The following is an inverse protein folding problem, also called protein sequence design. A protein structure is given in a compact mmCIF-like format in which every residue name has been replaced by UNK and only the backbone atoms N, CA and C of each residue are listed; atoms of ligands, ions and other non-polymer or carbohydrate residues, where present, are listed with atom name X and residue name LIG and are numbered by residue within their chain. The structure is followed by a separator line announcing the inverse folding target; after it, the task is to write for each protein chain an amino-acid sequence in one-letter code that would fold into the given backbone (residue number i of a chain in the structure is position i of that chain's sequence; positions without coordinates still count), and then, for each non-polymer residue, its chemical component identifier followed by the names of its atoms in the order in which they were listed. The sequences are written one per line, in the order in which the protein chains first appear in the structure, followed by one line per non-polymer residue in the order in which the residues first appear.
data_IF_857181390380
#
_entry.id   IF_857181390380
#
_cell.length_a   1.000
_cell.length_b   1.000
_cell.length_c   1.000
_cell.angle_alpha   90.00
_cell.angle_beta   90.00
_cell.angle_gamma   90.00
#
_symmetry.space_group_name_H-M   'P 1'
#
loop_
_entity.id
_entity.type
_entity.pdbx_description
1 polymer ?
#
# COMPACT_ATOMS: atom_id res chain seq x y z
N UNK A 1 32.96 -41.23 -4.19
CA UNK A 1 31.84 -40.62 -4.72
C UNK A 1 31.00 -40.62 -3.62
N UNK A 2 30.46 -39.89 -2.37
CA UNK A 2 29.91 -40.02 -1.44
C UNK A 2 28.23 -39.67 -2.02
N UNK A 3 27.39 -40.35 -1.84
CA UNK A 3 26.04 -39.99 -2.12
C UNK A 3 25.64 -38.95 -0.82
N UNK A 4 25.21 -37.57 -1.73
CA UNK A 4 24.39 -37.05 -1.06
C UNK A 4 22.62 -37.29 -0.65
N UNK A 5 22.85 -37.04 0.25
CA UNK A 5 21.13 -37.30 0.92
C UNK A 5 20.01 -36.37 0.33
N UNK A 6 18.92 -37.10 -0.67
CA UNK A 6 18.04 -36.40 -1.37
C UNK A 6 17.11 -35.27 -0.66
N UNK A 7 17.10 -35.81 0.54
CA UNK A 7 17.25 -34.13 1.84
C UNK A 7 17.59 -33.07 1.89
N UNK A 8 18.60 -32.98 1.98
CA UNK A 8 19.40 -31.86 1.60
C UNK A 8 19.88 -31.25 0.07
N UNK A 9 19.34 -31.72 -1.01
CA UNK A 9 18.71 -31.45 -2.14
C UNK A 9 17.92 -30.26 -2.03
N UNK A 10 16.24 -31.18 -1.45
CA UNK A 10 15.13 -30.75 -1.66
C UNK A 10 15.50 -28.66 -0.22
N UNK A 11 16.05 -29.19 0.61
CA UNK A 11 16.26 -28.11 1.73
C UNK A 11 16.87 -27.51 0.70
N UNK A 12 17.82 -26.93 -0.23
CA UNK A 12 18.91 -26.07 -0.45
C UNK A 12 17.49 -25.27 -1.85
N UNK A 13 16.78 -26.23 -2.12
CA UNK A 13 16.23 -25.76 -3.43
C UNK A 13 14.69 -24.84 -2.58
N UNK A 14 14.18 -25.01 -1.78
CA UNK A 14 13.02 -24.16 -0.83
C UNK A 14 13.91 -23.12 -0.03
N UNK A 15 15.14 -23.36 0.22
CA UNK A 15 15.79 -21.75 0.56
C UNK A 15 16.62 -20.49 -0.55
N UNK A 16 16.46 -21.58 -1.84
CA UNK A 16 16.47 -20.79 -3.13
C UNK A 16 15.44 -20.18 -3.53
N UNK A 17 14.26 -20.68 -3.23
CA UNK A 17 12.71 -20.35 -3.62
C UNK A 17 12.60 -18.76 -2.96
N UNK A 18 12.00 -17.85 -4.12
CA UNK A 18 12.78 -16.56 -4.21
C UNK A 18 11.25 -15.68 -2.68
N UNK A 19 12.38 -15.59 -2.03
CA UNK A 19 11.30 -14.86 -0.90
C UNK A 19 10.23 -13.90 -1.43
N UNK A 20 9.20 -13.54 -1.04
CA UNK A 20 8.43 -12.60 -1.42
C UNK A 20 8.58 -11.44 -0.49
N UNK A 21 9.13 -10.78 -1.43
CA UNK A 21 9.49 -9.49 -0.84
C UNK A 21 8.82 -8.33 0.18
N UNK A 22 9.30 -8.11 1.07
CA UNK A 22 8.22 -6.98 2.45
C UNK A 22 7.98 -5.99 2.05
N UNK A 23 7.77 -5.62 0.65
CA UNK A 23 6.91 -4.97 0.29
C UNK A 23 6.02 -5.18 -0.44
N UNK A 24 6.07 -6.48 -0.92
CA UNK A 24 4.67 -7.47 -1.38
C UNK A 24 4.07 -7.94 -0.65
N UNK A 25 4.70 -8.60 0.46
CA UNK A 25 4.14 -8.92 1.78
C UNK A 25 2.93 -7.80 2.08
N UNK A 26 3.45 -6.30 2.32
CA UNK A 26 3.33 -5.61 2.85
C UNK A 26 1.78 -4.57 2.07
N UNK A 27 2.02 -5.18 0.95
CA UNK A 27 0.77 -4.30 0.17
C UNK A 27 -0.70 -5.71 0.22
N UNK A 28 0.17 -6.86 0.04
CA UNK A 28 -0.71 -7.76 -0.10
C UNK A 28 -1.71 -7.91 1.44
N UNK A 29 -0.49 -7.30 2.95
CA UNK A 29 -1.44 -6.94 3.91
C UNK A 29 -2.49 -5.79 4.17
N UNK A 30 -2.08 -5.06 3.24
CA UNK A 30 -2.67 -3.30 3.07
C UNK A 30 -4.29 -3.93 2.48
N UNK A 31 -3.56 -4.32 1.50
CA UNK A 31 -5.62 -5.57 0.32
C UNK A 31 -6.00 -6.04 1.05
N UNK A 32 -5.26 -6.92 2.23
CA UNK A 32 -6.30 -7.85 2.56
C UNK A 32 -7.10 -6.90 4.31
N UNK A 33 -6.55 -5.92 4.84
CA UNK A 33 -6.96 -4.91 5.49
C UNK A 33 -8.07 -4.27 5.43
N UNK A 34 -8.97 -4.47 4.75
CA UNK A 34 -10.19 -3.91 3.56
C UNK A 34 -9.95 -2.54 3.48
N UNK A 35 -9.94 -2.47 2.21
CA UNK A 35 -10.00 -1.47 1.47
C UNK A 35 -11.07 -0.25 2.34
N UNK A 36 -12.07 -0.76 2.87
CA UNK A 36 -12.80 0.43 3.98
C UNK A 36 -12.57 1.28 4.59
N UNK A 37 -11.28 0.85 5.48
CA UNK A 37 -10.26 1.42 6.31
C UNK A 37 -9.39 2.63 5.29
N UNK A 38 -8.77 2.30 4.38
CA UNK A 38 -7.85 3.08 3.90
C UNK A 38 -8.75 4.31 2.97
N UNK A 39 -10.20 3.72 2.38
CA UNK A 39 -10.87 4.23 2.08
C UNK A 39 -11.86 5.87 2.77
N UNK A 40 -12.00 6.15 3.66
CA UNK A 40 -12.13 7.14 4.41
C UNK A 40 -10.98 8.11 4.66
N UNK A 41 -9.96 7.54 4.82
CA UNK A 41 -8.62 8.17 4.51
C UNK A 41 -8.46 9.33 3.62
N UNK A 42 -8.26 7.98 2.32
CA UNK A 42 -8.07 8.49 0.97
C UNK A 42 -9.22 9.53 1.00
N UNK A 43 -10.28 9.73 0.97
CA UNK A 43 -11.51 10.44 0.69
C UNK A 43 -11.14 11.73 1.35
N UNK A 44 -11.13 11.82 2.53
CA UNK A 44 -10.41 13.28 3.73
C UNK A 44 -9.42 13.96 3.36
N UNK A 45 -8.49 12.94 2.59
CA UNK A 45 -7.63 13.85 1.72
C UNK A 45 -7.75 14.42 0.46
N UNK A 46 -8.41 14.13 -0.08
CA UNK A 46 -9.13 14.39 -1.38
C UNK A 46 -9.59 15.52 -1.23
N UNK A 47 -10.18 15.43 -0.20
CA UNK A 47 -11.80 16.98 -0.26
C UNK A 47 -10.36 18.02 0.77
N UNK A 48 -9.49 17.37 1.28
CA UNK A 48 -8.59 18.60 1.84
C UNK A 48 -7.46 18.95 0.41
N UNK A 49 -7.42 18.38 -0.32
CA UNK A 49 -6.39 18.27 -1.77
C UNK A 49 -7.34 19.63 -2.56
N UNK A 50 -8.57 19.28 -2.81
CA UNK A 50 -9.45 19.59 -3.63
C UNK A 50 -9.79 21.25 -2.63
N UNK A 51 -9.87 21.33 -1.31
CA UNK A 51 -9.95 22.66 -1.04
C UNK A 51 -9.00 23.01 -0.98
N UNK A 52 -7.52 22.95 -1.01
CA UNK A 52 -6.57 23.75 -1.06
C UNK A 52 -6.34 24.44 -2.54
N UNK A 53 -6.65 23.50 -3.89
CA UNK A 53 -6.46 24.19 -4.77
C UNK A 53 -7.87 24.72 -4.87
N UNK A 54 -8.62 24.68 -4.78
CA UNK A 54 -10.06 25.88 -4.80
C UNK A 54 -9.46 27.05 -4.06
N UNK A 55 -9.40 27.17 -2.80
CA UNK A 55 -8.60 28.04 -2.27
C UNK A 55 -7.53 29.13 -2.44
N UNK A 56 -6.88 28.14 -3.72
CA UNK A 56 -5.55 28.95 -3.82
C UNK A 56 -6.11 29.46 -5.40
N UNK A 57 -7.41 29.18 -6.05
CA UNK A 57 -7.71 29.78 -7.15
C UNK A 57 -8.44 30.92 -6.59
N UNK A 58 -9.51 31.80 -7.86
CA UNK A 58 -10.36 33.26 -7.35
C UNK A 58 -11.51 33.09 -7.05
N UNK A 59 -11.74 31.73 -6.32
CA UNK A 59 -13.15 31.31 -5.82
C UNK A 59 -13.28 31.26 -4.11
N UNK A 60 -11.88 31.94 -3.70
CA UNK A 60 -11.83 32.17 -2.49
C UNK A 60 -12.84 32.67 -1.55
N UNK A 61 -13.83 33.90 -2.54
CA UNK A 61 -14.84 34.62 -1.62
C UNK A 61 -15.98 33.60 -1.68
N UNK A 62 -16.13 32.71 -2.32
CA UNK A 62 -17.22 32.03 -2.19
C UNK A 62 -16.73 30.84 -1.43
N UNK A 63 -15.80 30.49 -0.89
CA UNK A 63 -15.87 29.62 0.21
C UNK A 63 -15.45 29.95 1.50
N UNK A 64 -15.82 31.61 1.65
CA UNK A 64 -15.54 32.47 2.94
C UNK A 64 -17.52 32.38 3.55
N UNK A 65 -18.08 32.43 2.17
CA UNK A 65 -19.71 32.70 2.25
C UNK A 65 -20.14 31.64 2.88
N UNK A 66 -19.30 30.44 2.85
CA UNK A 66 -19.96 29.11 3.66
C UNK A 66 -19.79 29.64 5.45
N UNK A 67 -19.25 30.42 6.05
CA UNK A 67 -18.69 30.30 7.01
C UNK A 67 -19.08 32.18 7.38
#
# INVERSE_FOLDING_TARGET
MAEEPADSAEFQQEARAARTGLIREFWDFLKHNKKWWILPILVVLLVIGLLAVLGATGLSPFLYALF
#
